data_IF_883868189640
#
_entry.id   IF_883868189640
#
_cell.length_a   1.000
_cell.length_b   1.000
_cell.length_c   1.000
_cell.angle_alpha   90.00
_cell.angle_beta   90.00
_cell.angle_gamma   90.00
#
_symmetry.space_group_name_H-M   'P 1'
#
loop_
_entity.id
_entity.type
_entity.pdbx_description
1 polymer ?
#
# COMPACT_ATOMS: atom_id res chain seq x y z
N UNK A 1 -6.84 3.75 -3.23
CA UNK A 1 -7.96 2.81 -3.06
C UNK A 1 -7.39 1.75 -1.32
N UNK A 2 -6.98 3.17 -0.79
CA UNK A 2 -7.32 2.23 1.03
C UNK A 2 -8.73 2.85 1.43
N UNK A 3 -9.20 3.64 0.59
CA UNK A 3 -10.44 4.35 0.93
C UNK A 3 -11.57 3.14 0.47
N UNK A 4 -11.48 2.31 -0.93
CA UNK A 4 -12.28 1.76 -1.57
C UNK A 4 -12.33 0.30 -0.91
N UNK A 5 -14.41 0.33 -0.69
CA UNK A 5 -14.63 -1.27 -0.05
C UNK A 5 -15.52 -1.46 -0.64
N UNK A 6 -15.12 -1.73 -2.05
CA UNK A 6 -16.36 -2.33 -3.06
C UNK A 6 -16.26 -3.41 -2.95
N UNK A 7 -17.47 -3.76 -3.93
CA UNK A 7 -17.28 -5.84 -4.45
C UNK A 7 -16.58 -6.09 -5.49
N UNK A 8 -15.62 -5.58 -5.73
CA UNK A 8 -15.12 -5.81 -7.18
C UNK A 8 -13.52 -5.48 -6.26
N UNK A 9 -12.40 -6.53 -6.25
CA UNK A 9 -11.30 -6.62 -5.46
C UNK A 9 -10.28 -5.43 -5.97
N UNK A 10 -9.87 -4.85 -4.84
CA UNK A 10 -8.80 -3.73 -5.93
C UNK A 10 -7.89 -4.50 -6.82
N UNK A 11 -7.33 -5.84 -6.77
CA UNK A 11 -6.58 -6.09 -7.41
C UNK A 11 -7.25 -6.57 -8.75
N UNK A 12 -8.28 -6.63 -9.05
CA UNK A 12 -8.81 -6.51 -10.07
C UNK A 12 -9.20 -5.18 -11.45
N UNK A 13 -9.56 -3.99 -10.36
CA UNK A 13 -9.25 -2.61 -10.70
C UNK A 13 -7.79 -2.49 -11.02
N UNK A 14 -7.36 -2.49 -10.49
CA UNK A 14 -5.71 -2.37 -10.64
C UNK A 14 -5.05 -3.26 -12.11
N UNK A 15 -5.77 -4.72 -12.28
CA UNK A 15 -5.62 -5.23 -13.88
C UNK A 15 -5.50 -4.08 -15.10
N UNK A 16 -7.29 -3.76 -14.48
CA UNK A 16 -7.81 -3.38 -15.75
C UNK A 16 -6.74 -1.83 -16.11
N UNK A 17 -6.44 -0.70 -14.89
CA UNK A 17 -5.61 0.00 -14.95
C UNK A 17 -3.75 -0.06 -15.70
N UNK A 18 -3.56 -1.51 -15.56
CA UNK A 18 -2.03 -1.89 -15.83
C UNK A 18 -2.42 -2.52 -17.50
N UNK A 19 -3.27 -3.43 -17.85
CA UNK A 19 -3.93 -3.67 -18.97
C UNK A 19 -4.07 -2.52 -19.73
N UNK A 20 -4.73 -1.47 -19.37
CA UNK A 20 -4.45 -0.35 -20.17
C UNK A 20 -3.89 1.05 -20.23
N UNK A 21 -2.48 0.39 -19.94
CA UNK A 21 -1.23 0.97 -20.04
C UNK A 21 -0.27 0.85 -21.33
N UNK A 22 0.62 1.51 -21.96
CA UNK A 22 1.27 1.22 -23.07
C UNK A 22 2.48 0.00 -21.92
N UNK A 23 3.11 -0.67 -22.82
CA UNK A 23 4.64 -1.29 -22.23
C UNK A 23 5.54 -0.62 -21.90
N UNK A 24 6.32 -0.33 -20.62
CA UNK A 24 7.34 0.34 -20.77
C UNK A 24 6.50 1.53 -19.99
N UNK A 25 5.52 2.04 -19.40
CA UNK A 25 4.91 2.48 -18.52
C UNK A 25 4.98 2.01 -16.83
N UNK A 26 5.32 3.30 -15.82
CA UNK A 26 5.21 2.85 -14.77
C UNK A 26 4.17 3.29 -13.79
N UNK A 27 4.10 2.43 -12.83
CA UNK A 27 3.14 2.51 -11.97
C UNK A 27 3.43 2.38 -10.61
N UNK A 28 3.40 3.79 -9.90
CA UNK A 28 3.55 4.28 -8.15
C UNK A 28 2.34 3.43 -7.65
N UNK A 29 2.23 3.32 -6.37
CA UNK A 29 1.36 2.54 -5.35
C UNK A 29 1.01 3.08 -4.32
N UNK A 30 1.06 3.68 -3.48
CA UNK A 30 1.14 3.43 -1.93
C UNK A 30 -0.41 3.35 -1.53
N UNK A 31 -0.60 2.56 0.00
CA UNK A 31 -1.50 1.69 0.73
C UNK A 31 -1.09 1.96 1.58
N UNK A 32 -2.23 1.69 2.40
CA UNK A 32 -2.51 1.42 4.17
C UNK A 32 -1.94 0.17 4.34
N UNK A 33 -1.34 -0.05 5.27
CA UNK A 33 -0.11 -1.96 5.75
C UNK A 33 -0.97 -1.98 6.42
N UNK A 34 -1.57 -3.42 6.68
CA UNK A 34 -1.36 -4.18 7.71
C UNK A 34 0.02 -5.15 7.84
N UNK A 35 0.82 -4.51 9.10
CA UNK A 35 2.18 -5.20 8.90
C UNK A 35 1.93 -6.85 9.46
N UNK A 36 0.94 -7.29 10.10
CA UNK A 36 0.76 -8.30 10.58
C UNK A 36 1.32 -8.89 11.74
N UNK A 37 1.96 -7.79 12.25
CA UNK A 37 2.27 -7.89 13.98
C UNK A 37 1.26 -7.97 14.76
N UNK A 38 1.74 -8.36 16.12
CA UNK A 38 0.10 -8.44 17.20
C UNK A 38 -0.05 -6.21 17.72
N UNK A 39 1.36 -5.58 17.96
CA UNK A 39 1.30 -4.03 17.99
C UNK A 39 0.74 -3.11 16.86
N UNK A 40 1.13 -3.40 15.63
CA UNK A 40 0.77 -2.98 14.50
C UNK A 40 -0.74 -3.17 13.96
N UNK A 41 -1.28 -4.54 13.76
CA UNK A 41 -2.34 -4.57 12.94
C UNK A 41 -3.44 -4.59 14.20
N UNK A 42 -2.72 -4.45 15.52
CA UNK A 42 -4.20 -3.70 16.68
C UNK A 42 -4.38 -2.42 15.82
N UNK A 43 -2.55 -1.44 16.09
CA UNK A 43 -3.27 0.15 15.24
C UNK A 43 -4.13 0.16 14.45
N UNK A 44 -3.73 -0.82 13.34
CA UNK A 44 -4.21 -1.18 11.86
C UNK A 44 -5.50 -0.99 12.25
N UNK A 45 -6.55 -2.11 12.89
CA UNK A 45 -7.49 -1.86 12.86
C UNK A 45 -8.25 -0.73 13.83
N UNK A 46 -7.75 -0.36 14.62
CA UNK A 46 -8.16 1.10 15.20
C UNK A 46 -8.12 2.17 14.19
N UNK A 47 -7.41 2.43 13.24
CA UNK A 47 -7.02 3.24 11.96
C UNK A 47 -8.45 3.05 11.36
N UNK A 48 -8.39 1.89 11.25
CA UNK A 48 -9.78 1.56 9.80
C UNK A 48 -11.12 1.96 10.96
N UNK A 49 -11.28 1.98 12.28
CA UNK A 49 -12.67 2.19 13.19
C UNK A 49 -12.54 3.97 12.83
N UNK A 50 -11.16 4.66 13.43
CA UNK A 50 -11.69 5.79 13.10
C UNK A 50 -11.89 6.24 11.52
N UNK A 51 -11.47 5.86 10.87
CA UNK A 51 -11.68 5.92 9.70
C UNK A 51 -13.45 6.33 9.39
N UNK A 52 -13.92 5.07 9.61
CA UNK A 52 -15.42 4.57 9.35
C UNK A 52 -16.10 5.52 10.10
N UNK A 53 -15.80 6.02 11.23
CA UNK A 53 -16.77 7.54 11.94
C UNK A 53 -16.26 8.35 11.65
N UNK A 54 -15.48 8.64 10.66
CA UNK A 54 -14.71 10.04 10.76
C UNK A 54 -15.60 10.76 8.83
N UNK A 55 -15.49 12.02 8.60
CA UNK A 55 -16.19 11.96 7.13
C UNK A 55 -15.25 11.58 5.84
N UNK A 56 -14.37 10.41 6.09
CA UNK A 56 -14.27 9.35 4.88
C UNK A 56 -14.92 8.56 4.99
N UNK A 57 -15.62 8.25 5.69
CA UNK A 57 -16.62 6.94 5.99
C UNK A 57 -15.88 5.53 5.91
N UNK A 58 -14.21 5.05 5.32
CA UNK A 58 -13.78 4.41 4.77
C UNK A 58 -12.38 4.54 5.17
N UNK A 59 -11.40 3.43 5.45
CA UNK A 59 -10.18 2.84 5.40
C UNK A 59 -10.02 1.46 5.58
N UNK A 60 -9.02 0.77 4.19
CA UNK A 60 -8.77 -0.24 4.32
C UNK A 60 -6.93 -0.59 4.79
N UNK A 61 -6.61 -0.89 5.84
CA UNK A 61 -5.92 -1.89 6.10
C UNK A 61 -5.33 -2.91 5.50
N UNK A 62 -4.51 -3.15 4.23
CA UNK A 62 -4.14 -4.69 4.01
C UNK A 62 -3.34 -5.24 4.10
N UNK A 63 -3.14 -6.43 3.73
CA UNK A 63 -1.53 -7.15 3.67
C UNK A 63 -0.83 -7.14 2.89
N UNK A 64 0.51 -7.28 3.11
CA UNK A 64 1.72 -7.27 2.06
C UNK A 64 1.47 -8.19 1.09
N UNK A 65 0.90 -9.51 1.03
CA UNK A 65 0.30 -9.89 -0.20
C UNK A 65 -0.90 -9.59 -0.75
N UNK A 66 -1.77 -9.40 -0.33
CA UNK A 66 -3.16 -8.07 -1.06
C UNK A 66 -2.31 -6.77 -1.51
N UNK A 67 -1.60 -6.40 -1.55
CA UNK A 67 -0.39 -5.64 -1.89
C UNK A 67 0.29 -5.48 -2.90
N UNK A 68 0.72 -6.89 -2.60
CA UNK A 68 1.32 -7.06 -4.23
C UNK A 68 0.82 -7.53 -5.26
N UNK A 69 -0.41 -8.39 -4.60
CA UNK A 69 -0.81 -8.62 -5.41
C UNK A 69 -1.25 -7.41 -6.86
N UNK A 70 -1.62 -6.22 -6.12
CA UNK A 70 -2.33 -5.27 -6.67
C UNK A 70 -1.37 -5.31 -7.89
N UNK A 71 -0.07 -5.19 -7.59
CA UNK A 71 0.80 -4.93 -8.45
C UNK A 71 1.67 -6.08 -9.50
N UNK A 72 0.58 -6.94 -9.37
CA UNK A 72 0.91 -8.24 -10.61
C UNK A 72 0.49 -7.74 -11.78
N UNK A 73 1.64 -8.42 -12.67
CA UNK A 73 2.35 -8.40 -13.81
C UNK A 73 2.65 -7.16 -14.26
N UNK A 74 3.49 -6.72 -13.40
CA UNK A 74 4.33 -5.44 -12.99
C UNK A 74 5.68 -6.17 -12.45
N UNK A 75 6.83 -5.51 -13.10
CA UNK A 75 8.45 -5.45 -12.58
C UNK A 75 8.84 -4.67 -11.51
N UNK A 76 8.71 -5.08 -10.50
CA UNK A 76 8.38 -4.01 -9.36
C UNK A 76 10.74 -3.67 -9.24
N UNK A 77 10.36 -2.21 -9.46
CA UNK A 77 11.30 -1.61 -9.12
C UNK A 77 12.16 -1.65 -7.59
N UNK A 78 13.31 -1.94 -7.32
CA UNK A 78 14.24 -1.35 -6.17
C UNK A 78 13.93 -0.93 -5.23
N UNK A 79 12.96 -0.63 -4.16
CA UNK A 79 13.30 -1.50 -3.58
C UNK A 79 12.02 -2.52 -3.38
N UNK A 80 11.32 -2.85 -4.37
CA UNK A 80 10.16 -3.49 -4.36
C UNK A 80 8.99 -2.76 -3.04
N UNK A 81 7.80 -3.54 -2.75
CA UNK A 81 7.14 -3.76 -1.57
C UNK A 81 7.75 -3.00 -0.42
N UNK A 82 7.70 -1.97 -0.30
CA UNK A 82 8.47 -1.55 1.34
C UNK A 82 7.77 -0.37 2.03
N UNK A 83 7.87 -0.08 3.43
CA UNK A 83 7.50 0.98 3.95
C UNK A 83 7.84 2.30 2.98
N UNK A 84 6.71 3.35 3.17
CA UNK A 84 7.26 4.46 2.36
C UNK A 84 8.41 5.40 3.26
N UNK A 85 8.28 5.15 4.48
CA UNK A 85 9.86 5.78 5.05
C UNK A 85 11.01 5.12 4.65
N UNK A 86 10.78 4.13 4.68
CA UNK A 86 12.05 3.07 3.70
C UNK A 86 12.53 3.31 2.38
N UNK A 87 11.64 4.21 1.32
CA UNK A 87 11.72 4.18 0.40
C UNK A 87 12.33 5.49 -0.30
N UNK A 88 14.09 5.31 -0.78
CA UNK A 88 15.15 6.21 -1.14
C UNK A 88 15.25 7.27 0.01
N UNK A 89 15.62 6.67 1.25
CA UNK A 89 15.53 7.76 2.27
C UNK A 89 16.46 8.35 2.00
N UNK A 90 16.76 9.93 2.47
CA UNK A 90 17.92 11.29 2.23
C UNK A 90 19.24 10.74 2.84
N UNK A 91 19.37 9.74 3.93
CA UNK A 91 20.42 9.25 4.85
C UNK A 91 19.88 8.38 6.09
N UNK A 92 20.72 8.02 6.77
CA UNK A 92 20.05 6.93 7.82
C UNK A 92 19.49 7.67 8.88
N UNK A 93 18.41 6.68 9.19
CA UNK A 93 17.57 6.89 10.35
C UNK A 93 18.13 7.26 11.19
N UNK A 94 17.76 8.41 12.15
CA UNK A 94 17.96 8.76 13.56
C UNK A 94 17.26 8.66 14.39
N UNK A 95 16.30 8.55 13.91
CA UNK A 95 15.23 8.45 15.36
C UNK A 95 14.23 6.86 14.75
N UNK A 96 13.49 6.45 16.23
CA UNK A 96 12.76 5.42 15.31
C UNK A 96 11.42 6.22 14.77
N UNK A 97 10.81 4.96 13.82
CA UNK A 97 9.40 5.76 13.35
C UNK A 97 8.78 5.51 14.24
N UNK A 98 8.00 6.60 13.59
CA UNK A 98 6.43 6.38 14.49
C UNK A 98 5.76 5.61 14.46
N UNK A 99 4.58 5.11 15.29
CA UNK A 99 4.21 3.44 15.21
C UNK A 99 3.34 3.49 13.46
N UNK A 100 2.45 4.88 13.19
CA UNK A 100 1.56 4.89 11.89
C UNK A 100 2.67 4.89 11.31
N UNK A 101 3.84 4.58 10.77
CA UNK A 101 4.62 4.46 9.71
C UNK A 101 4.83 3.08 9.38
N UNK A 102 4.31 2.58 10.07
CA UNK A 102 4.64 0.97 9.75
C UNK A 102 3.11 0.61 9.10
N UNK A 103 2.58 1.00 9.24
CA UNK A 103 1.08 1.27 8.62
C UNK A 103 0.80 1.81 6.86
N UNK A 104 1.80 2.34 6.64
CA UNK A 104 2.08 2.67 5.12
C UNK A 104 2.97 1.90 4.12
N UNK A 105 2.75 1.35 3.41
CA UNK A 105 3.96 0.87 2.06
C UNK A 105 3.48 1.27 0.63
N UNK A 106 4.77 1.06 -0.17
CA UNK A 106 4.81 1.75 -1.09
C UNK A 106 5.22 0.86 -1.86
N UNK A 107 5.22 1.41 -3.30
CA UNK A 107 5.96 -0.17 -4.41
C UNK A 107 5.90 1.22 -6.64
N UNK A 108 7.25 0.87 -6.55
CA UNK A 108 7.07 1.04 -8.43
C UNK A 108 7.10 0.14 -9.13
N UNK A 109 5.92 -0.05 -9.97
CA UNK A 109 6.62 -1.42 -10.73
C UNK A 109 6.66 -0.42 -12.56
N UNK A 110 7.32 -1.24 -13.25
CA UNK A 110 7.58 -1.29 -14.78
C UNK A 110 6.24 -2.37 -15.52
N UNK A 111 5.45 -1.93 -16.93
CA UNK A 111 4.90 -2.67 -16.93
C UNK A 111 6.01 -2.88 -18.36
N UNK A 112 6.35 -4.44 -18.24
CA UNK A 112 6.97 -5.01 -19.51
C UNK A 112 6.56 -4.67 -20.80
#
# INVERSE_FOLDING_TARGET
>A
LHHYDGAISPQEIMREYIDALPSGSYVALSHFLDPQTEEHSELARRMEETFLHSPMGTGRFRTRDEIEGMMAGLELVDPGLTLCADWWPDGPRIKPLPPVSYCIAGAVGRKP
#
